data_IF_993367822445
#
_entry.id   IF_993367822445
#
_cell.length_a   1.000
_cell.length_b   1.000
_cell.length_c   1.000
_cell.angle_alpha   90.00
_cell.angle_beta   90.00
_cell.angle_gamma   90.00
#
_symmetry.space_group_name_H-M   'P 1'
#
loop_
_entity.id
_entity.type
_entity.pdbx_description
1 polymer ?
#
# COMPACT_ATOMS: atom_id res chain seq x y z
N UNK A 1 17.05 -48.96 -8.58
CA UNK A 1 17.17 -48.31 -7.56
C UNK A 1 17.97 -46.49 -7.20
N UNK A 2 17.69 -45.48 -7.50
CA UNK A 2 17.62 -44.78 -6.21
C UNK A 2 19.03 -44.34 -5.97
N UNK A 3 19.78 -42.73 -6.44
CA UNK A 3 18.77 -41.79 -5.58
C UNK A 3 19.06 -40.65 -6.02
N UNK A 4 18.39 -39.29 -6.06
CA UNK A 4 19.12 -38.15 -6.08
C UNK A 4 18.83 -37.79 -5.03
N UNK A 5 19.31 -36.57 -4.30
CA UNK A 5 18.80 -35.86 -3.70
C UNK A 5 18.93 -34.09 -4.16
N UNK A 6 17.64 -33.09 -3.96
CA UNK A 6 17.68 -31.84 -4.06
C UNK A 6 18.51 -30.71 -3.76
N UNK A 7 18.12 -29.25 -4.27
CA UNK A 7 19.12 -28.18 -3.56
C UNK A 7 18.56 -27.40 -4.71
N UNK A 8 16.89 -26.93 -4.61
CA UNK A 8 16.00 -25.71 -4.40
C UNK A 8 16.34 -24.72 -3.77
N UNK A 9 16.89 -23.62 -3.94
CA UNK A 9 17.14 -22.03 -3.09
C UNK A 9 15.97 -21.76 -3.35
N UNK A 10 15.31 -21.26 -2.42
CA UNK A 10 13.87 -20.84 -2.09
C UNK A 10 13.70 -19.43 -1.83
N UNK A 11 13.52 -18.81 -2.89
CA UNK A 11 13.46 -17.37 -3.09
C UNK A 11 12.16 -16.58 -2.25
N UNK A 12 12.02 -15.69 -1.85
CA UNK A 12 11.14 -15.20 -0.72
C UNK A 12 10.18 -13.97 -1.41
N UNK A 13 8.29 -14.03 -1.52
CA UNK A 13 8.30 -12.60 -2.09
C UNK A 13 7.94 -11.95 -0.77
N UNK A 14 7.87 -10.16 -1.12
CA UNK A 14 7.37 -8.85 -0.51
C UNK A 14 5.89 -8.89 -0.83
N UNK A 15 5.21 -7.88 -0.27
CA UNK A 15 3.92 -7.90 -0.16
C UNK A 15 3.59 -6.39 0.49
N UNK A 16 2.69 -5.27 -0.15
CA UNK A 16 2.14 -3.96 0.32
C UNK A 16 1.18 -3.94 1.06
N UNK A 17 1.34 -3.19 2.28
CA UNK A 17 0.34 -3.60 3.71
C UNK A 17 -0.33 -2.52 4.03
N UNK A 18 -0.76 -2.80 4.59
CA UNK A 18 -1.67 -1.59 5.55
C UNK A 18 -2.65 -2.56 6.13
N UNK A 19 -2.62 -1.92 7.93
CA UNK A 19 -2.76 -2.73 9.17
C UNK A 19 -4.44 -3.41 9.56
N UNK A 20 -3.81 -3.94 10.42
CA UNK A 20 -5.09 -4.29 11.71
C UNK A 20 -4.18 -5.65 12.65
N UNK A 21 -3.51 -5.35 13.12
CA UNK A 21 -2.92 -5.99 15.20
C UNK A 21 -3.07 -7.51 14.79
N UNK A 22 -2.12 -8.04 15.30
CA UNK A 22 -1.21 -8.07 16.78
C UNK A 22 0.41 -8.38 16.18
N UNK A 23 0.81 -7.80 17.09
CA UNK A 23 2.36 -7.68 17.52
C UNK A 23 3.11 -8.99 17.19
N UNK A 24 3.85 -8.87 16.63
CA UNK A 24 4.93 -9.93 15.56
C UNK A 24 5.20 -10.59 14.47
N UNK A 25 5.98 -10.63 13.82
CA UNK A 25 6.65 -10.78 12.79
C UNK A 25 6.19 -10.48 11.33
N UNK A 26 6.58 -9.26 10.76
CA UNK A 26 6.31 -9.01 9.48
C UNK A 26 7.47 -9.35 7.95
N UNK A 27 7.42 -10.54 7.67
CA UNK A 27 7.37 -11.03 6.76
C UNK A 27 8.30 -12.44 6.68
N UNK A 28 7.34 -13.16 6.05
CA UNK A 28 8.65 -14.89 6.27
C UNK A 28 6.92 -16.02 6.26
N UNK A 29 6.71 -16.42 5.05
CA UNK A 29 6.13 -17.56 4.83
C UNK A 29 5.79 -18.89 5.68
N UNK A 30 4.50 -19.28 5.16
CA UNK A 30 3.01 -20.16 5.34
C UNK A 30 2.21 -19.97 6.37
N UNK A 31 1.22 -19.83 6.02
CA UNK A 31 -0.43 -20.33 6.21
C UNK A 31 -0.96 -19.84 7.49
N UNK A 32 -1.03 -18.15 7.86
CA UNK A 32 -2.72 -18.04 8.50
C UNK A 32 -2.33 -16.59 8.47
N UNK A 33 -2.92 -15.81 7.13
CA UNK A 33 -3.19 -14.96 6.82
C UNK A 33 -4.05 -13.99 8.01
N UNK A 34 -3.21 -12.85 8.01
CA UNK A 34 -4.04 -11.58 9.06
C UNK A 34 -5.39 -10.79 8.70
N UNK A 35 -5.12 -10.55 7.28
CA UNK A 35 -5.98 -10.16 6.27
C UNK A 35 -7.50 -10.49 6.77
N UNK A 36 -8.01 -12.07 6.73
CA UNK A 36 -8.66 -12.78 7.26
C UNK A 36 -9.25 -12.37 8.81
N UNK A 37 -8.50 -11.96 9.42
CA UNK A 37 -9.17 -11.81 10.54
C UNK A 37 -9.77 -10.58 11.27
N UNK A 38 -9.40 -9.24 10.60
CA UNK A 38 -9.66 -8.09 11.15
C UNK A 38 -10.87 -7.84 9.84
N UNK A 39 -11.01 -8.90 9.01
CA UNK A 39 -12.63 -8.68 8.21
C UNK A 39 -13.96 -9.82 8.47
N UNK A 40 -13.48 -10.36 10.10
CA UNK A 40 -14.34 -11.55 10.54
C UNK A 40 -15.09 -10.38 10.95
N UNK A 41 -14.63 -9.01 11.72
CA UNK A 41 -15.87 -7.81 12.55
C UNK A 41 -17.08 -7.11 11.79
N UNK A 42 -16.17 -7.38 10.03
CA UNK A 42 -16.81 -6.90 9.06
C UNK A 42 -18.12 -7.50 8.58
N UNK A 43 -19.52 -6.93 8.56
CA UNK A 43 -20.97 -7.38 7.74
C UNK A 43 -20.45 -7.96 6.83
N UNK A 44 -21.26 -9.28 6.48
CA UNK A 44 -20.55 -10.32 5.19
C UNK A 44 -20.27 -9.97 4.33
N UNK A 45 -21.27 -8.98 3.59
CA UNK A 45 -21.26 -8.51 2.48
C UNK A 45 -20.01 -7.46 1.95
N UNK A 46 -19.29 -6.75 2.94
CA UNK A 46 -18.66 -5.33 3.26
C UNK A 46 -17.24 -6.51 2.88
N UNK A 47 -17.25 -7.72 3.54
CA UNK A 47 -16.53 -8.54 3.90
C UNK A 47 -16.11 -9.22 2.36
N UNK A 48 -17.15 -9.99 1.39
CA UNK A 48 -16.77 -10.35 0.72
C UNK A 48 -16.06 -9.23 -0.59
N UNK A 49 -16.95 -8.62 -0.55
CA UNK A 49 -16.19 -7.03 -1.52
C UNK A 49 -15.05 -6.94 -1.23
N UNK A 50 -14.80 -6.83 -0.16
CA UNK A 50 -13.01 -6.54 -0.28
C UNK A 50 -12.02 -7.28 -0.01
N UNK A 51 -12.68 -8.75 -0.11
CA UNK A 51 -11.87 -9.70 -0.53
C UNK A 51 -11.41 -10.22 -1.62
N UNK A 52 -12.90 -10.18 -2.56
CA UNK A 52 -12.85 -9.71 -4.34
C UNK A 52 -11.91 -8.79 -4.18
N UNK A 53 -11.54 -7.34 -4.20
CA UNK A 53 -11.03 -6.11 -4.20
C UNK A 53 -9.39 -6.73 -4.13
N UNK A 54 -9.62 -7.34 -3.35
CA UNK A 54 -8.12 -7.46 -2.45
C UNK A 54 -7.09 -8.73 -3.19
N UNK A 55 -8.63 -9.87 -3.13
CA UNK A 55 -7.98 -10.30 -4.24
C UNK A 55 -7.02 -10.18 -5.63
N UNK A 56 -7.96 -9.49 -6.22
CA UNK A 56 -7.61 -8.80 -7.33
C UNK A 56 -6.38 -8.01 -7.80
N UNK A 57 -6.65 -7.11 -6.63
CA UNK A 57 -4.64 -6.34 -6.50
C UNK A 57 -3.53 -7.21 -6.05
N UNK A 58 -4.15 -8.19 -5.40
CA UNK A 58 -2.45 -8.99 -5.05
C UNK A 58 -2.20 -10.26 -6.06
N UNK A 59 -3.45 -10.34 -6.97
CA UNK A 59 -3.00 -11.27 -8.31
C UNK A 59 -2.30 -9.90 -9.23
N UNK A 60 -2.64 -9.22 -9.68
CA UNK A 60 -1.85 -8.33 -9.99
C UNK A 60 -0.49 -8.18 -9.66
N UNK A 61 -0.24 -7.99 -8.57
CA UNK A 61 0.96 -7.76 -7.90
C UNK A 61 2.00 -8.92 -8.25
N UNK A 62 1.25 -10.21 -8.32
CA UNK A 62 2.07 -11.47 -7.63
C UNK A 62 2.53 -12.03 -9.67
N UNK A 63 1.61 -11.32 -10.30
CA UNK A 63 1.93 -11.22 -11.98
C UNK A 63 3.11 -10.58 -12.39
N UNK A 64 3.17 -9.38 -11.58
CA UNK A 64 4.29 -7.92 -11.76
C UNK A 64 5.68 -8.86 -11.05
N UNK A 65 5.58 -9.58 -9.86
CA UNK A 65 6.39 -9.81 -9.17
C UNK A 65 7.42 -11.15 -9.50
N UNK A 66 6.07 -11.90 -9.60
CA UNK A 66 6.47 -13.65 -9.69
C UNK A 66 6.45 -14.53 -10.24
N UNK A 67 5.72 -13.62 -12.09
CA UNK A 67 5.38 -14.42 -12.70
C UNK A 67 6.66 -14.94 -13.57
N UNK A 68 6.25 -16.37 -14.08
CA UNK A 68 7.48 -16.88 -15.10
C UNK A 68 7.08 -16.10 -16.20
N UNK A 69 8.37 -16.39 -17.10
CA UNK A 69 7.81 -15.88 -18.63
C UNK A 69 8.12 -14.16 -18.77
N UNK A 70 6.63 -13.63 -19.90
CA UNK A 70 6.32 -12.52 -20.28
C UNK A 70 5.43 -11.96 -18.93
N UNK A 71 5.98 -11.24 -18.18
CA UNK A 71 5.03 -10.36 -17.35
C UNK A 71 4.23 -9.43 -17.74
N UNK A 72 4.59 -8.60 -19.06
CA UNK A 72 4.70 -7.59 -19.80
C UNK A 72 2.78 -8.36 -20.36
N UNK A 73 3.09 -9.36 -21.02
CA UNK A 73 1.69 -10.02 -21.66
C UNK A 73 0.54 -10.72 -20.54
N UNK A 74 0.94 -11.33 -19.37
CA UNK A 74 0.70 -11.29 -18.55
C UNK A 74 -0.87 -10.24 -17.94
N UNK A 75 -0.12 -9.28 -17.42
CA UNK A 75 -0.23 -7.99 -17.21
C UNK A 75 -1.36 -7.36 -18.27
N UNK A 76 -1.12 -7.80 -19.47
CA UNK A 76 -1.52 -6.85 -20.70
C UNK A 76 -3.21 -7.68 -20.90
N UNK A 77 -3.02 -9.05 -20.72
CA UNK A 77 -3.97 -10.32 -20.58
C UNK A 77 -5.21 -9.79 -19.54
N UNK A 78 -4.61 -9.58 -18.03
CA UNK A 78 -5.38 -9.09 -17.28
C UNK A 78 -6.18 -7.50 -17.71
N UNK A 79 -5.63 -6.51 -18.21
CA UNK A 79 -6.14 -5.40 -18.48
C UNK A 79 -6.91 -5.66 -19.18
N UNK A 80 -7.01 -6.40 -20.58
CA UNK A 80 -7.83 -7.08 -21.41
C UNK A 80 -8.90 -7.04 -21.05
N UNK A 81 -9.26 -8.34 -20.14
CA UNK A 81 -9.86 -8.95 -19.02
C UNK A 81 -10.67 -8.11 -18.39
N UNK A 82 -10.19 -6.93 -17.33
CA UNK A 82 -10.66 -5.89 -16.98
C UNK A 82 -11.35 -5.01 -17.73
N UNK A 83 -11.19 -4.91 -19.11
CA UNK A 83 -12.04 -4.27 -20.31
C UNK A 83 -13.10 -4.89 -20.32
N UNK A 84 -13.11 -6.04 -20.69
CA UNK A 84 -14.00 -6.74 -21.20
C UNK A 84 -15.26 -7.10 -20.38
N UNK A 85 -14.97 -6.95 -18.55
CA UNK A 85 -15.74 -7.36 -17.86
C UNK A 85 -16.37 -5.77 -17.78
N UNK A 86 -15.95 -4.87 -18.19
CA UNK A 86 -17.40 -3.44 -18.63
C UNK A 86 -17.56 -3.69 -19.31
N UNK A 87 -17.20 -4.06 -20.76
CA UNK A 87 -17.52 -3.77 -21.48
C UNK A 87 -18.88 -5.23 -22.16
N UNK A 88 -19.12 -6.09 -21.31
CA UNK A 88 -19.96 -7.14 -21.30
C UNK A 88 -19.67 -8.46 -22.31
N UNK A 89 -17.91 -8.49 -22.30
CA UNK A 89 -17.50 -9.42 -23.38
C UNK A 89 -16.97 -10.32 -22.10
N UNK A 90 -16.36 -11.40 -22.91
CA UNK A 90 -15.81 -13.05 -22.39
C UNK A 90 -14.66 -12.29 -21.30
N UNK A 91 -14.44 -12.84 -19.88
CA UNK A 91 -13.95 -12.72 -19.32
C UNK A 91 -12.95 -14.06 -18.71
N UNK A 92 -11.59 -13.90 -19.28
CA UNK A 92 -10.92 -15.17 -18.81
C UNK A 92 -10.26 -16.04 -17.46
N UNK A 93 -9.74 -14.99 -17.52
CA UNK A 93 -9.17 -14.81 -15.57
C UNK A 93 -9.94 -15.06 -14.92
N UNK A 94 -10.02 -15.80 -13.73
CA UNK A 94 -10.31 -16.20 -12.98
C UNK A 94 -10.97 -14.99 -11.40
N UNK A 95 -9.35 -14.40 -11.31
CA UNK A 95 -9.77 -13.95 -10.27
C UNK A 95 -10.47 -12.29 -10.86
N UNK A 96 -10.45 -11.99 -12.27
CA UNK A 96 -11.24 -10.93 -12.93
C UNK A 96 -12.34 -11.50 -12.93
N UNK A 97 -12.96 -12.31 -13.05
CA UNK A 97 -14.08 -12.69 -13.72
C UNK A 97 -14.71 -12.87 -12.07
N UNK A 98 -14.49 -13.06 -10.85
CA UNK A 98 -14.92 -12.92 -9.52
C UNK A 98 -15.02 -11.67 -9.16
N UNK A 99 -14.39 -10.64 -10.10
CA UNK A 99 -14.64 -9.29 -9.41
C UNK A 99 -15.79 -8.83 -10.20
N UNK A 100 -16.49 -9.37 -10.65
CA UNK A 100 -17.54 -8.71 -11.32
C UNK A 100 -18.97 -8.21 -10.62
N UNK A 101 -19.51 -9.60 -9.41
CA UNK A 101 -20.65 -9.08 -8.75
C UNK A 101 -20.24 -7.87 -8.11
N UNK A 102 -18.98 -7.80 -7.57
CA UNK A 102 -18.68 -6.13 -6.60
C UNK A 102 -18.43 -5.35 -7.23
N UNK A 103 -18.20 -5.25 -8.67
CA UNK A 103 -17.83 -4.42 -10.16
C UNK A 103 -19.34 -3.26 -9.96
N UNK A 104 -20.03 -4.59 -10.49
CA UNK A 104 -21.83 -4.08 -10.24
C UNK A 104 -22.47 -3.78 -9.39
N UNK A 105 -22.41 -4.62 -8.41
CA UNK A 105 -22.51 -3.99 -6.99
C UNK A 105 -22.46 -2.34 -6.30
N UNK A 106 -21.11 -2.28 -6.26
CA UNK A 106 -20.33 -1.17 -5.81
C UNK A 106 -20.27 0.14 -6.49
N UNK A 107 -20.34 -0.41 -8.04
CA UNK A 107 -20.80 0.58 -8.90
C UNK A 107 -18.91 1.46 -9.16
N UNK A 108 -18.01 0.04 -9.17
CA UNK A 108 -16.66 0.36 -9.29
C UNK A 108 -16.18 0.60 -10.66
N UNK A 109 -15.82 2.09 -11.03
CA UNK A 109 -15.19 2.31 -12.58
C UNK A 109 -14.01 1.39 -12.74
N UNK A 110 -13.82 1.30 -14.27
CA UNK A 110 -12.37 0.04 -14.21
C UNK A 110 -11.29 1.05 -13.95
N UNK A 111 -11.42 2.62 -13.57
CA UNK A 111 -10.09 3.12 -13.58
C UNK A 111 -8.95 2.58 -12.95
N UNK A 112 -9.44 2.86 -11.20
CA UNK A 112 -8.97 2.08 -10.41
C UNK A 112 -8.59 0.76 -10.51
N UNK A 113 -8.74 -0.10 -10.71
CA UNK A 113 -8.57 -1.37 -11.58
C UNK A 113 -7.34 -1.58 -12.39
N UNK A 114 -7.66 -0.54 -13.21
CA UNK A 114 -6.44 -0.61 -14.37
C UNK A 114 -5.41 0.47 -14.12
N UNK A 115 -5.40 1.17 -13.52
CA UNK A 115 -4.23 1.58 -12.69
C UNK A 115 -3.40 0.72 -11.54
N UNK A 116 -3.98 0.26 -10.68
CA UNK A 116 -2.96 -0.95 -10.46
C UNK A 116 -1.84 -2.08 -11.24
N UNK A 117 -2.89 -2.27 -12.83
CA UNK A 117 -2.16 -3.32 -13.67
C UNK A 117 -0.61 -2.05 -14.47
N UNK A 118 -1.14 -0.55 -14.41
CA UNK A 118 -0.27 -0.07 -14.66
C UNK A 118 1.08 0.37 -13.64
N UNK A 119 0.56 0.20 -12.44
CA UNK A 119 1.60 0.71 -11.67
C UNK A 119 2.54 -1.04 -11.74
N UNK A 120 2.32 -2.16 -11.69
CA UNK A 120 2.57 -3.26 -12.06
C UNK A 120 3.60 -3.24 -12.94
N UNK A 121 3.23 -2.41 -14.45
CA UNK A 121 3.95 -2.59 -15.60
C UNK A 121 5.42 -1.65 -15.50
N UNK A 122 5.08 -0.47 -14.81
CA UNK A 122 5.33 0.56 -14.66
C UNK A 122 6.88 -0.08 -13.87
N UNK A 123 6.75 -0.96 -12.88
CA UNK A 123 7.70 -1.38 -12.02
C UNK A 123 8.63 -2.81 -12.94
N UNK A 124 8.04 -2.95 -13.92
CA UNK A 124 8.89 -3.89 -14.46
C UNK A 124 10.52 -3.16 -15.43
N UNK A 125 9.86 -1.97 -15.60
CA UNK A 125 11.13 -0.69 -16.21
C UNK A 125 11.75 0.33 -15.38
N UNK A 126 11.07 0.36 -14.20
CA UNK A 126 11.23 2.00 -13.49
C UNK A 126 11.95 1.24 -12.21
N UNK A 127 13.32 1.09 -11.85
CA UNK A 127 13.55 1.11 -10.47
C UNK A 127 14.68 2.36 -9.65
N UNK A 128 13.95 3.55 -10.70
CA UNK A 128 14.36 4.98 -9.53
C UNK A 128 13.69 6.37 -9.65
N UNK A 129 13.30 6.60 -9.12
CA UNK A 129 12.86 7.99 -9.35
C UNK A 129 14.06 9.27 -9.28
N UNK A 130 13.75 9.98 -9.98
CA UNK A 130 14.27 11.55 -9.85
C UNK A 130 14.01 12.27 -9.51
N UNK A 131 13.05 12.78 -8.67
CA UNK A 131 12.02 13.23 -8.46
C UNK A 131 10.70 12.97 -7.30
N UNK A 132 10.39 13.52 -6.00
CA UNK A 132 9.35 13.37 -5.31
C UNK A 132 8.32 13.45 -6.12
N UNK A 133 8.00 14.02 -6.86
CA UNK A 133 6.94 14.19 -7.97
C UNK A 133 6.51 13.12 -8.61
N UNK A 134 7.65 12.38 -9.12
CA UNK A 134 7.85 11.24 -10.56
C UNK A 134 7.38 9.98 -9.30
N UNK A 135 7.92 9.98 -7.95
CA UNK A 135 7.27 8.65 -6.90
C UNK A 135 6.13 9.18 -6.45
N UNK A 136 5.40 10.50 -6.04
CA UNK A 136 4.16 10.73 -6.18
C UNK A 136 3.50 10.09 -7.44
N UNK A 137 3.76 10.39 -8.86
CA UNK A 137 3.28 9.87 -9.84
C UNK A 137 2.67 8.21 -9.72
N UNK A 138 3.99 7.10 -9.30
CA UNK A 138 3.67 5.77 -8.77
C UNK A 138 2.79 5.47 -8.00
N UNK A 139 2.70 6.43 -6.87
CA UNK A 139 1.86 6.46 -5.73
C UNK A 139 0.35 6.67 -6.21
N UNK A 140 0.40 7.10 -7.11
CA UNK A 140 -1.26 7.40 -7.65
C UNK A 140 -1.43 6.47 -8.53
N UNK A 141 -0.63 5.35 -9.05
CA UNK A 141 -0.91 4.29 -9.84
C UNK A 141 -0.89 2.68 -8.83
N UNK A 142 -0.43 3.06 -7.76
CA UNK A 142 -0.18 1.80 -6.98
C UNK A 142 -0.86 1.37 -5.76
N UNK A 143 -1.40 2.46 -4.75
CA UNK A 143 -1.64 3.16 -3.83
C UNK A 143 -2.98 3.89 -3.78
N UNK A 144 -3.38 4.71 -4.41
CA UNK A 144 -4.34 5.50 -4.03
C UNK A 144 -5.50 4.80 -4.62
N UNK A 145 -5.51 4.41 -5.88
CA UNK A 145 -6.82 3.16 -6.13
C UNK A 145 -7.36 2.25 -5.13
N UNK A 146 -6.14 1.94 -4.06
CA UNK A 146 -6.74 0.52 -3.22
C UNK A 146 -7.81 1.82 -2.58
N UNK A 147 -7.07 2.75 -2.20
CA UNK A 147 -8.38 3.92 -0.96
C UNK A 147 -9.92 4.01 -1.96
N UNK A 148 -9.58 4.43 -3.18
CA UNK A 148 -11.08 4.50 -3.93
C UNK A 148 -11.98 3.03 -3.72
N UNK A 149 -11.04 2.51 -3.68
CA UNK A 149 -11.95 0.69 -3.96
C UNK A 149 -12.35 0.46 -2.45
N UNK A 150 -12.03 0.66 -1.37
CA UNK A 150 -12.16 0.86 -0.20
C UNK A 150 -13.27 1.41 0.00
N UNK A 151 -13.07 2.96 -0.13
CA UNK A 151 -14.69 4.21 -0.02
C UNK A 151 -15.40 3.67 -0.45
N UNK A 152 -15.42 2.63 -2.14
CA UNK A 152 -16.45 2.46 -2.78
C UNK A 152 -17.08 1.41 -2.40
N UNK A 153 -16.54 0.09 -1.48
CA UNK A 153 -17.08 -0.82 -1.36
C UNK A 153 -18.03 -0.58 -0.01
N UNK A 154 -17.50 0.59 0.88
CA UNK A 154 -18.26 1.16 2.20
C UNK A 154 -19.47 2.35 1.49
N UNK A 155 -19.34 2.33 0.38
CA UNK A 155 -20.35 3.22 -0.46
C UNK A 155 -20.43 4.68 0.00
N UNK A 156 -18.98 5.21 0.13
CA UNK A 156 -18.42 6.14 0.65
C UNK A 156 -17.60 7.44 -0.16
N UNK A 157 -17.65 6.57 -1.26
CA UNK A 157 -16.74 7.23 -2.59
C UNK A 157 -17.23 8.65 -2.95
N UNK A 158 -16.84 10.11 -3.04
CA UNK A 158 -16.99 11.07 -3.24
C UNK A 158 -15.69 11.53 -4.38
N UNK A 159 -15.74 12.49 -4.17
CA UNK A 159 -14.42 12.91 -5.31
C UNK A 159 -13.76 13.81 -3.96
N UNK A 160 -14.43 14.62 -3.04
CA UNK A 160 -13.76 15.39 -1.96
C UNK A 160 -12.81 13.86 -1.03
N UNK A 161 -13.65 12.75 -0.97
CA UNK A 161 -13.34 11.30 0.12
C UNK A 161 -12.24 10.80 -0.03
N UNK A 162 -12.03 10.85 -1.61
CA UNK A 162 -10.86 10.39 -2.49
C UNK A 162 -9.84 10.79 -2.68
N UNK A 163 -9.85 12.28 -2.65
CA UNK A 163 -8.96 13.14 -2.50
C UNK A 163 -8.50 13.19 -0.93
N UNK A 164 -8.66 12.97 -0.15
CA UNK A 164 -8.25 12.47 0.92
C UNK A 164 -7.29 10.97 1.23
N UNK A 165 -8.17 10.36 0.85
CA UNK A 165 -7.79 8.82 0.93
C UNK A 165 -6.37 8.95 -0.21
N UNK A 166 -6.63 9.66 -0.68
CA UNK A 166 -5.12 9.66 -1.76
C UNK A 166 -4.08 9.85 -0.93
N UNK A 167 -4.49 10.87 -0.34
CA UNK A 167 -3.05 11.65 0.65
C UNK A 167 -3.06 10.58 2.14
N UNK A 168 -3.75 9.60 2.58
CA UNK A 168 -3.26 8.33 3.10
C UNK A 168 -3.14 7.50 2.43
N UNK A 169 -3.09 6.93 1.45
CA UNK A 169 -2.73 5.92 1.01
C UNK A 169 -1.54 6.31 -0.33
N UNK A 170 -1.04 7.45 -0.46
CA UNK A 170 0.31 7.76 -0.88
C UNK A 170 1.30 7.73 0.49
N UNK A 171 0.98 8.18 1.63
CA UNK A 171 1.66 8.12 2.80
C UNK A 171 2.07 7.08 3.09
N UNK A 172 1.19 6.35 3.43
CA UNK A 172 1.44 4.79 4.11
C UNK A 172 2.43 3.92 2.83
N UNK A 173 2.33 4.35 1.57
CA UNK A 173 3.33 3.66 0.68
C UNK A 173 4.69 4.13 1.05
N UNK A 174 4.79 5.54 1.11
CA UNK A 174 5.54 6.36 1.07
C UNK A 174 6.41 5.51 2.40
N UNK A 175 6.24 5.65 3.59
CA UNK A 175 6.27 4.97 5.00
C UNK A 175 6.85 3.72 4.72
N UNK A 176 6.06 2.57 3.97
CA UNK A 176 6.19 1.54 3.64
C UNK A 176 7.89 1.67 2.86
N UNK A 177 7.80 2.43 1.70
CA UNK A 177 9.13 2.71 1.16
C UNK A 177 10.43 2.63 2.21
N UNK A 178 10.07 3.80 3.01
CA UNK A 178 11.00 4.00 4.21
C UNK A 178 11.40 2.86 5.30
N UNK A 179 10.27 2.09 5.76
CA UNK A 179 11.16 0.94 6.21
C UNK A 179 11.66 -0.07 5.71
N UNK A 180 11.67 -0.39 4.27
CA UNK A 180 12.24 -1.60 2.90
C UNK A 180 13.56 -0.85 3.01
N UNK A 181 13.66 0.18 2.75
CA UNK A 181 14.97 1.13 1.98
C UNK A 181 15.83 -0.04 1.78
N UNK A 182 16.71 -0.74 2.48
CA UNK A 182 17.57 -1.70 2.57
C UNK A 182 16.96 -3.10 1.42
N UNK A 183 15.86 -3.61 1.96
CA UNK A 183 15.51 -4.60 0.88
C UNK A 183 14.95 -4.31 -0.29
N UNK A 184 13.83 -3.26 -0.66
CA UNK A 184 14.41 -2.93 -2.02
C UNK A 184 15.80 -2.85 -2.54
N UNK A 185 16.53 -2.15 -1.77
CA UNK A 185 17.83 -1.51 -2.78
C UNK A 185 18.33 -3.02 -2.63
N UNK A 186 18.45 -3.86 -2.07
CA UNK A 186 19.07 -5.46 -2.88
C UNK A 186 18.43 -5.79 -3.78
N UNK A 187 17.02 -5.61 -3.81
CA UNK A 187 16.40 -6.07 -5.18
C UNK A 187 16.60 -5.26 -5.99
N UNK A 188 17.30 -4.51 -6.10
CA UNK A 188 17.93 -3.60 -7.24
C UNK A 188 17.32 -2.66 -7.74
N UNK A 189 15.84 -1.68 -6.77
CA UNK A 189 14.94 -0.62 -6.53
C UNK A 189 15.39 0.26 -5.54
N UNK A 190 15.11 1.63 -5.59
CA UNK A 190 15.20 2.52 -4.90
C UNK A 190 14.34 4.01 -5.24
N UNK A 191 13.78 3.73 -4.05
CA UNK A 191 12.49 4.35 -3.97
C UNK A 191 12.37 6.35 -3.33
N UNK A 192 13.55 5.82 -2.66
CA UNK A 192 14.01 7.65 -2.36
C UNK A 192 14.32 8.27 -3.52
N UNK A 193 13.90 9.15 -3.63
CA UNK A 193 14.18 10.27 -5.01
C UNK A 193 15.23 10.82 -4.55
N UNK A 194 16.13 10.72 -6.31
CA UNK A 194 17.51 11.14 -6.41
C UNK A 194 17.91 12.44 -6.17
N UNK A 195 16.76 13.59 -6.35
CA UNK A 195 17.06 14.90 -5.70
C UNK A 195 17.61 14.91 -4.10
N UNK A 196 16.61 13.98 -3.61
CA UNK A 196 16.98 14.01 -2.12
C UNK A 196 18.06 13.41 -1.64
N UNK A 197 18.39 12.38 -2.41
CA UNK A 197 20.22 11.37 -2.26
C UNK A 197 20.92 12.69 -2.58
N UNK A 198 20.87 13.37 -3.49
CA UNK A 198 21.81 14.49 -3.48
C UNK A 198 21.59 15.53 -2.53
N UNK A 199 20.57 15.76 -2.07
CA UNK A 199 20.10 16.84 -1.00
C UNK A 199 21.13 16.84 0.45
N UNK A 200 20.70 15.40 0.69
CA UNK A 200 21.90 14.52 1.55
C UNK A 200 22.63 14.61 1.96
N UNK A 201 23.55 14.10 0.09
CA UNK A 201 25.01 13.95 0.30
C UNK A 201 25.02 12.03 0.36
N UNK A 202 23.94 11.82 0.38
CA UNK A 202 23.98 10.59 0.34
C UNK A 202 24.09 9.81 -1.23
N UNK A 203 24.65 8.99 -1.22
CA UNK A 203 25.05 7.82 -2.50
C UNK A 203 24.03 6.09 -2.16
N UNK A 204 23.69 6.27 -4.18
CA UNK A 204 22.88 5.05 -3.62
C UNK A 204 22.82 4.15 -2.77
N UNK A 205 24.59 3.70 -2.55
CA UNK A 205 25.18 2.46 -2.22
C UNK A 205 25.21 2.53 -0.40
N UNK A 206 24.99 3.60 -0.43
CA UNK A 206 24.77 3.60 1.37
C UNK A 206 23.61 3.46 2.38
N UNK A 207 22.87 2.74 0.93
CA UNK A 207 21.12 2.27 1.01
C UNK A 207 21.16 0.99 1.48
N UNK A 208 22.48 0.40 1.27
CA UNK A 208 22.72 -0.81 1.26
C UNK A 208 24.01 -1.30 2.50
N UNK A 209 24.36 -0.40 3.06
CA UNK A 209 24.99 -0.34 4.52
C UNK A 209 24.02 -1.30 5.47
N UNK A 210 25.00 -2.01 6.48
CA UNK A 210 24.33 -2.78 7.36
C UNK A 210 23.56 -1.55 8.22
N UNK A 211 24.24 -0.34 8.44
CA UNK A 211 23.14 0.37 9.73
C UNK A 211 23.85 1.51 9.01
N UNK A 212 22.21 2.72 8.95
CA UNK A 212 22.15 3.76 8.27
C UNK A 212 23.00 4.90 8.82
N UNK A 213 24.05 5.86 7.69
CA UNK A 213 24.63 6.83 8.26
C UNK A 213 24.23 8.11 8.95
N UNK A 214 24.61 9.07 9.38
CA UNK A 214 24.06 10.30 9.61
C UNK A 214 23.16 10.97 8.83
N UNK A 215 23.76 11.06 7.55
CA UNK A 215 23.12 11.49 6.25
C UNK A 215 21.62 10.49 5.67
N UNK A 216 22.47 9.31 5.88
CA UNK A 216 21.08 8.44 5.31
C UNK A 216 19.97 8.72 6.22
N UNK A 217 20.29 8.90 7.88
CA UNK A 217 19.28 9.18 9.22
C UNK A 217 18.32 10.50 9.03
N UNK A 218 19.31 11.22 8.37
CA UNK A 218 18.90 12.62 8.04
C UNK A 218 17.56 12.76 6.96
N UNK A 219 18.31 12.21 5.79
CA UNK A 219 17.44 12.16 4.65
C UNK A 219 16.27 11.48 5.08
N UNK A 220 15.92 10.28 5.55
CA UNK A 220 14.92 9.14 6.25
C UNK A 220 13.99 9.93 7.07
N UNK A 221 14.43 10.70 8.07
CA UNK A 221 13.96 11.61 8.94
C UNK A 221 12.80 12.43 8.06
N UNK A 222 13.57 13.23 6.97
CA UNK A 222 13.20 14.51 6.34
C UNK A 222 11.93 13.22 5.08
N UNK A 223 12.31 12.10 4.67
CA UNK A 223 11.04 11.90 4.14
C UNK A 223 9.76 11.52 4.90
N UNK A 224 10.56 10.87 6.00
CA UNK A 224 9.12 10.23 7.00
C UNK A 224 8.28 11.71 7.50
N UNK A 225 9.25 12.61 7.46
CA UNK A 225 8.43 14.16 7.76
C UNK A 225 7.04 14.61 6.09
N UNK A 226 7.55 14.69 5.74
CA UNK A 226 6.93 14.54 4.32
C UNK A 226 5.52 14.16 4.26
N UNK A 227 5.86 12.25 4.53
CA UNK A 227 5.05 11.26 4.35
C UNK A 227 3.79 11.31 5.47
N UNK A 228 4.24 11.77 6.74
CA UNK A 228 3.13 12.64 8.06
C UNK A 228 3.00 13.62 7.60
N UNK A 229 3.03 14.13 6.77
CA UNK A 229 2.14 15.30 6.75
C UNK A 229 1.33 15.12 5.48
N UNK A 230 1.33 14.29 4.84
CA UNK A 230 0.56 13.65 3.92
C UNK A 230 -0.92 13.03 4.64
N UNK A 231 -0.42 12.56 5.31
CA UNK A 231 -1.29 11.34 6.45
C UNK A 231 -2.07 12.52 7.39
N UNK A 232 -1.60 13.54 8.10
CA UNK A 232 -2.35 14.26 8.60
C UNK A 232 -3.39 15.16 7.66
N UNK A 233 -2.50 15.86 6.48
CA UNK A 233 -3.68 16.39 5.74
C UNK A 233 -4.74 15.51 4.87
N UNK A 234 -4.79 13.98 5.15
CA UNK A 234 -5.34 12.98 5.04
C UNK A 234 -6.43 12.62 5.75
N UNK A 235 -5.80 12.75 7.06
CA UNK A 235 -6.99 12.30 8.27
C UNK A 235 -8.70 13.23 8.49
N UNK A 236 -8.27 14.61 7.74
CA UNK A 236 -10.20 14.81 8.07
C UNK A 236 -11.07 13.97 7.22
N UNK A 237 -10.57 13.40 6.37
CA UNK A 237 -11.70 12.01 6.08
C UNK A 237 -12.54 11.51 7.08
N UNK A 238 -11.54 10.77 8.40
CA UNK A 238 -12.49 10.53 9.78
C UNK A 238 -13.05 11.49 10.24
N UNK A 239 -13.71 13.10 9.93
CA UNK A 239 -14.51 13.64 10.33
C UNK A 239 -15.83 13.36 9.35
N UNK A 240 -15.74 12.75 8.16
CA UNK A 240 -16.85 12.71 7.04
C UNK A 240 -17.19 11.52 7.42
N UNK A 241 -16.61 10.46 7.92
CA UNK A 241 -17.39 8.81 7.90
C UNK A 241 -17.89 8.32 9.19
N UNK A 242 -18.10 7.03 8.76
CA UNK A 242 -19.57 6.82 10.07
C UNK A 242 -19.04 5.14 10.07
N UNK A 243 -19.81 4.59 11.36
CA UNK A 243 -19.77 2.75 11.42
C UNK A 243 -18.55 2.68 10.70
N UNK A 244 -18.25 1.69 10.25
CA UNK A 244 -17.18 0.53 9.83
C UNK A 244 -16.36 1.46 8.55
N UNK A 245 -16.77 1.93 7.98
CA UNK A 245 -16.04 3.04 6.91
C UNK A 245 -14.81 3.75 8.18
N UNK A 246 -15.23 4.71 9.04
CA UNK A 246 -14.56 5.21 10.13
C UNK A 246 -13.49 4.43 10.71
N UNK A 247 -13.89 2.90 11.07
CA UNK A 247 -13.17 2.45 12.11
C UNK A 247 -12.02 1.88 10.95
N UNK A 248 -12.06 1.63 9.88
CA UNK A 248 -11.26 0.91 8.93
C UNK A 248 -10.30 2.34 8.58
N UNK A 249 -10.53 2.95 8.17
CA UNK A 249 -9.44 4.14 7.63
C UNK A 249 -8.99 4.66 9.25
N UNK A 250 -9.65 4.83 10.22
CA UNK A 250 -8.58 5.26 11.18
C UNK A 250 -7.77 3.98 12.15
N UNK A 251 -8.06 2.88 11.25
CA UNK A 251 -6.85 1.64 11.29
C UNK A 251 -6.04 2.53 10.61
N UNK A 252 -5.97 2.64 9.46
CA UNK A 252 -5.08 2.70 8.55
C UNK A 252 -4.15 4.09 8.90
N UNK A 253 -4.71 5.19 9.29
CA UNK A 253 -4.17 6.64 9.85
C UNK A 253 -3.72 6.05 11.04
N UNK A 254 -4.23 5.22 11.82
CA UNK A 254 -3.51 5.10 13.26
C UNK A 254 -1.60 3.95 12.89
N UNK A 255 -2.00 3.00 12.00
CA UNK A 255 -0.72 2.17 10.95
C UNK A 255 0.25 3.17 10.53
N UNK A 256 0.01 4.61 9.97
CA UNK A 256 0.91 5.64 9.04
C UNK A 256 1.18 5.83 10.50
N UNK A 257 0.83 6.77 11.48
CA UNK A 257 1.54 7.36 12.36
C UNK A 257 2.20 6.53 13.51
N UNK A 258 1.62 4.92 13.61
CA UNK A 258 2.74 4.04 14.31
C UNK A 258 4.13 3.70 13.82
N UNK A 259 3.71 4.25 12.41
CA UNK A 259 5.22 3.28 11.93
C UNK A 259 6.20 4.89 11.70
N UNK A 260 5.54 5.82 11.51
CA UNK A 260 6.38 7.47 11.82
C UNK A 260 6.80 7.30 12.93
N UNK A 261 6.81 6.72 14.23
CA UNK A 261 6.87 6.47 15.75
C UNK A 261 7.88 5.33 15.58
N UNK A 262 7.78 4.09 15.18
CA UNK A 262 8.46 3.49 15.13
C UNK A 262 9.91 3.23 14.07
N UNK A 263 9.74 4.39 13.21
CA UNK A 263 10.94 4.48 12.75
C UNK A 263 11.63 5.83 13.40
N UNK A 264 11.18 6.83 14.06
CA UNK A 264 11.85 7.41 14.95
C UNK A 264 12.35 7.21 16.43
N UNK A 265 11.78 6.12 16.77
CA UNK A 265 12.40 5.18 17.65
C UNK A 265 13.17 4.33 17.52
N UNK A 266 13.56 3.83 16.43
CA UNK A 266 14.77 3.13 15.40
C UNK A 266 16.29 4.32 14.83
N UNK A 267 15.57 5.80 15.43
CA UNK A 267 16.53 6.74 15.17
C UNK A 267 17.00 6.80 13.55
N UNK A 268 15.62 6.78 12.93
CA UNK A 268 15.58 6.71 11.34
C UNK A 268 16.66 5.93 10.61
N UNK A 269 16.88 4.35 11.29
CA UNK A 269 17.85 3.84 11.23
C UNK A 269 17.34 2.43 10.30
N UNK A 270 16.76 2.19 8.88
CA UNK A 270 15.36 1.27 8.57
C UNK A 270 16.47 0.58 8.25
N UNK A 271 18.09 0.46 8.14
CA UNK A 271 19.29 -0.47 7.58
C UNK A 271 19.41 -1.23 8.03
N UNK A 272 19.66 -0.77 9.49
CA UNK A 272 19.69 -2.00 10.90
C UNK A 272 19.10 -2.85 11.51
N UNK A 273 17.50 -2.58 10.84
CA UNK A 273 16.24 -3.45 11.20
C UNK A 273 15.30 -2.71 10.75
N UNK A 274 14.15 -3.50 9.93
CA UNK A 274 13.17 -2.63 9.97
C UNK A 274 12.37 -2.66 11.04
N UNK A 275 12.03 -1.35 11.11
CA UNK A 275 11.32 -0.49 11.76
C UNK A 275 9.82 -0.92 11.93
N UNK A 276 9.39 -1.69 12.98
CA UNK A 276 7.89 -2.27 13.47
C UNK A 276 7.19 -1.16 13.88
N UNK A 277 5.94 -1.17 13.97
CA UNK A 277 5.17 -0.50 14.24
C UNK A 277 4.66 -1.36 16.21
N UNK A 278 4.69 -0.86 17.53
CA UNK A 278 4.03 -1.84 18.56
C UNK A 278 2.61 -1.72 18.38
N UNK A 279 1.85 -2.81 19.81
CA UNK A 279 0.24 -2.59 20.00
C UNK A 279 0.42 -0.98 20.67
N UNK A 280 0.67 -0.75 21.72
CA UNK A 280 0.60 -0.05 22.09
C UNK A 280 0.92 1.61 21.67
N UNK A 281 1.73 1.89 20.50
CA UNK A 281 2.04 2.89 19.91
C UNK A 281 0.46 2.97 18.92
N UNK A 282 0.22 1.98 18.09
CA UNK A 282 -1.33 1.75 17.16
C UNK A 282 -2.33 2.15 18.47
N UNK A 283 -2.52 1.15 19.28
CA UNK A 283 -3.54 0.97 20.24
C UNK A 283 -4.04 2.91 20.43
N UNK A 284 -2.86 3.65 21.24
CA UNK A 284 -2.87 5.00 21.58
C UNK A 284 -3.33 6.12 20.17
N UNK A 285 -2.55 5.85 18.66
CA UNK A 285 -2.67 6.42 18.13
C UNK A 285 -3.92 6.27 17.45
N UNK A 286 -4.35 5.31 17.44
CA UNK A 286 -6.40 4.72 17.04
C UNK A 286 -7.09 5.51 17.81
N UNK A 287 -6.80 5.70 19.34
CA UNK A 287 -7.72 6.53 20.48
C UNK A 287 -7.64 7.78 19.67
N UNK A 288 -6.31 8.46 19.95
CA UNK A 288 -6.03 9.16 19.11
C UNK A 288 -7.24 10.13 18.02
N UNK A 289 -6.78 9.47 16.64
CA UNK A 289 -7.60 9.55 15.43
C UNK A 289 -9.47 9.35 16.08
N UNK A 290 -9.87 8.56 16.40
CA UNK A 290 -10.92 8.56 16.86
C UNK A 290 -11.72 9.77 17.89
N UNK A 291 -10.82 10.03 18.71
CA UNK A 291 -11.43 11.28 19.74
C UNK A 291 -10.84 12.95 18.57
N UNK A 292 -10.57 13.28 17.85
CA UNK A 292 -10.34 13.50 16.40
C UNK A 292 -11.60 14.78 16.51
N UNK A 293 -12.18 16.39 16.77
CA UNK A 293 -13.49 16.35 16.83
C UNK A 293 -13.73 16.48 15.37
N UNK A 294 -15.17 15.97 15.21
CA UNK A 294 -15.80 16.76 13.99
C UNK A 294 -16.09 18.31 13.65
N UNK A 295 -14.60 18.60 12.68
CA UNK A 295 -14.54 19.44 12.40
C UNK A 295 -16.20 19.69 11.36
N UNK A 296 -17.03 20.94 11.59
CA UNK A 296 -18.20 20.36 10.75
C UNK A 296 -17.56 21.08 8.99
N UNK A 297 -17.86 20.19 8.05
CA UNK A 297 -18.03 20.64 6.66
C UNK A 297 -18.70 22.00 6.34
N UNK A 298 -18.13 23.04 6.35
CA UNK A 298 -19.26 24.58 5.89
C UNK A 298 -19.28 24.00 4.73
N UNK A 299 -20.51 23.89 4.19
CA UNK A 299 -21.43 23.97 3.06
C UNK A 299 -20.83 25.42 2.70
N UNK A 300 -20.23 25.41 1.62
CA UNK A 300 -20.33 26.83 0.97
C UNK A 300 -21.54 27.22 0.44
N UNK A 301 -22.01 28.36 0.75
CA UNK A 301 -23.35 28.96 -0.26
C UNK A 301 -23.44 29.28 -1.18
N UNK A 302 -23.92 28.64 -1.98
CA UNK A 302 -23.76 29.66 -3.41
C UNK A 302 -24.25 31.05 -3.73
#
# INVERSE_FOLDING_TARGET
>A
MSDRPDGSADAAPIGVGGPAIRAEDPLGKAATENFPVALRILPVRIRQDLEAVYRYARHVDDLGDQASGDRLAALGSVEADVRALYNGGPVSDPVVAGLASTVARQRIPADPLLRLVEANRRDQHISRYETFDDLLGYCRLSADPVGELVLRVFGRATPERIALSDKICTALQLLEHWQDVSEDYHRGRVYVPREDLRHFSVREEDLGLRAATADVRALIEFETARAKDLLEAGAPLLGTLSGWARLSVAGYVAGGRATCAALRRGGFDPLRRVPRPTSPAFAGAFLRSMLGRRRPVTKGRA
#
